data_IF_346787682026
#
_entry.id   IF_346787682026
#
_cell.length_a   1.000
_cell.length_b   1.000
_cell.length_c   1.000
_cell.angle_alpha   90.00
_cell.angle_beta   90.00
_cell.angle_gamma   90.00
#
_symmetry.space_group_name_H-M   'P 1'
#
loop_
_entity.id
_entity.type
_entity.pdbx_description
1 polymer ?
#
# COMPACT_ATOMS: atom_id res chain seq x y z
N UNK A 1 6.08 -0.96 2.69
CA UNK A 1 5.91 -0.63 4.07
C UNK A 1 4.52 -0.70 4.55
N UNK A 2 3.96 -0.41 5.56
CA UNK A 2 2.59 -0.53 6.88
C UNK A 2 2.60 0.45 7.81
N UNK A 3 1.54 1.55 6.94
CA UNK A 3 1.51 2.72 8.26
C UNK A 3 0.31 2.90 8.63
N UNK A 4 0.24 3.00 9.88
CA UNK A 4 -0.67 2.87 10.59
C UNK A 4 -0.92 3.08 12.42
N UNK A 5 -1.68 4.23 12.31
CA UNK A 5 -1.16 4.60 14.87
C UNK A 5 -1.50 3.30 14.93
N UNK A 6 -2.21 2.50 14.96
CA UNK A 6 -2.46 1.60 15.55
C UNK A 6 -1.61 0.38 15.04
N UNK A 7 -0.59 0.12 14.19
CA UNK A 7 0.47 -0.67 14.00
C UNK A 7 0.74 -1.98 14.36
N UNK A 8 0.63 -1.38 16.43
CA UNK A 8 0.90 -2.57 17.02
C UNK A 8 -0.20 -4.09 17.43
N UNK A 9 -1.38 -3.04 16.92
CA UNK A 9 -2.95 -4.03 16.80
C UNK A 9 -2.34 -5.30 15.65
N UNK A 10 -1.59 -4.53 14.61
CA UNK A 10 -1.56 -5.81 13.28
C UNK A 10 -0.36 -6.40 13.39
N UNK A 11 0.05 -6.63 14.46
CA UNK A 11 1.52 -7.52 14.66
C UNK A 11 0.52 -9.45 14.21
N UNK A 12 -0.31 -9.54 14.14
CA UNK A 12 -0.65 -11.26 13.40
C UNK A 12 -0.45 -10.94 12.52
N UNK A 13 -0.70 -9.82 11.14
CA UNK A 13 -1.08 -9.74 9.93
C UNK A 13 0.41 -9.56 9.30
N UNK A 14 1.20 -8.53 10.06
CA UNK A 14 2.83 -8.37 9.71
C UNK A 14 3.02 -9.95 9.90
N UNK A 15 3.37 -10.43 10.74
CA UNK A 15 4.22 -12.40 11.36
C UNK A 15 3.13 -12.60 10.22
N UNK A 16 1.88 -12.49 9.76
CA UNK A 16 1.05 -13.89 8.33
C UNK A 16 1.99 -13.58 7.36
N UNK A 17 2.37 -11.95 6.86
CA UNK A 17 3.23 -11.76 5.63
C UNK A 17 4.72 -12.20 5.63
N UNK A 18 5.14 -11.87 6.83
CA UNK A 18 6.53 -12.47 7.26
C UNK A 18 6.50 -13.87 6.41
N UNK A 19 5.78 -14.57 7.17
CA UNK A 19 5.86 -15.94 6.76
C UNK A 19 5.68 -16.15 5.01
N UNK A 20 4.88 -15.14 4.69
CA UNK A 20 4.86 -15.56 3.36
C UNK A 20 6.16 -15.04 2.30
N UNK A 21 7.17 -14.71 2.70
CA UNK A 21 8.23 -13.96 2.57
C UNK A 21 8.04 -12.68 2.31
N UNK A 22 7.33 -11.67 2.71
CA UNK A 22 7.35 -10.23 2.63
C UNK A 22 8.64 -9.65 3.34
N UNK A 23 8.99 -8.60 3.36
CA UNK A 23 9.45 -7.52 4.51
C UNK A 23 8.75 -6.74 4.41
N UNK A 24 7.99 -6.48 6.23
CA UNK A 24 6.98 -5.30 6.23
C UNK A 24 8.08 -4.10 7.09
N UNK A 25 8.17 -2.89 6.39
CA UNK A 25 8.54 -1.94 7.04
C UNK A 25 7.25 -1.21 8.01
N UNK A 26 7.69 -1.06 9.22
CA UNK A 26 6.38 -0.38 9.57
C UNK A 26 6.73 0.85 10.87
N UNK A 27 5.73 1.72 10.52
CA UNK A 27 6.00 2.98 11.20
C UNK A 27 4.19 3.44 11.15
N UNK A 28 4.27 4.79 12.34
CA UNK A 28 2.97 4.82 12.80
C UNK A 28 2.29 6.07 12.65
N UNK A 29 3.04 6.49 11.50
CA UNK A 29 2.25 8.41 11.49
C UNK A 29 2.90 8.51 9.73
N UNK A 30 2.03 9.28 9.24
CA UNK A 30 2.47 9.88 7.69
C UNK A 30 3.99 10.80 7.55
N UNK A 31 4.34 11.25 8.77
CA UNK A 31 6.03 12.50 8.68
C UNK A 31 6.97 11.29 8.42
N UNK A 32 6.71 10.13 9.20
CA UNK A 32 7.56 8.79 9.22
C UNK A 32 7.37 8.03 8.01
N UNK A 33 6.22 7.88 7.57
CA UNK A 33 6.07 7.38 6.19
C UNK A 33 6.97 7.79 5.20
N UNK A 34 6.74 9.11 4.91
CA UNK A 34 7.31 9.89 4.14
C UNK A 34 8.35 10.42 3.97
N UNK A 35 9.19 10.11 5.40
CA UNK A 35 10.90 10.48 5.27
C UNK A 35 11.15 8.48 5.21
N UNK A 36 10.46 7.60 5.60
CA UNK A 36 11.03 6.34 5.02
C UNK A 36 11.12 6.26 2.75
N UNK A 37 10.10 6.89 2.42
CA UNK A 37 10.32 6.60 1.27
C UNK A 37 10.94 7.74 0.28
N UNK A 38 11.84 8.79 1.22
CA UNK A 38 12.78 9.44 0.55
C UNK A 38 14.11 8.55 0.82
N UNK A 39 14.29 8.07 1.79
CA UNK A 39 15.10 7.38 2.23
C UNK A 39 15.61 5.88 1.52
N UNK A 40 14.29 5.43 0.59
CA UNK A 40 14.64 4.41 -0.08
C UNK A 40 13.12 3.54 -1.22
N UNK A 41 13.52 2.53 -2.11
CA UNK A 41 11.92 2.66 -2.46
C UNK A 41 11.59 1.56 -1.80
N UNK A 42 9.62 1.52 -2.23
CA UNK A 42 9.02 0.30 -1.32
C UNK A 42 8.70 -0.60 -2.59
N UNK A 43 8.68 -1.63 -2.38
CA UNK A 43 7.79 -2.38 -4.02
C UNK A 43 5.85 -2.28 -3.37
N UNK A 44 5.74 -1.40 -2.16
CA UNK A 44 4.41 -1.05 -1.85
C UNK A 44 4.08 -1.23 -0.61
N UNK A 45 3.07 0.58 -0.24
CA UNK A 45 3.06 0.93 0.54
C UNK A 45 1.15 0.75 1.19
N UNK A 46 1.33 0.26 1.87
CA UNK A 46 -0.35 0.00 3.17
C UNK A 46 -0.49 0.94 3.76
N UNK A 47 -1.71 2.02 3.57
CA UNK A 47 -1.65 3.41 4.02
C UNK A 47 -3.05 3.31 4.76
N UNK A 48 -3.04 3.85 5.90
CA UNK A 48 -3.96 4.24 6.80
C UNK A 48 -4.66 5.34 6.20
N UNK A 49 -6.12 5.78 5.97
CA UNK A 49 -6.58 6.96 5.96
C UNK A 49 -6.77 8.09 6.99
N UNK A 50 -6.97 7.64 8.32
CA UNK A 50 -6.96 8.20 9.46
C UNK A 50 -6.27 7.95 10.40
N UNK A 51 -5.50 8.98 10.78
CA UNK A 51 -4.25 9.04 11.26
C UNK A 51 -3.93 10.73 11.95
N UNK A 52 -4.12 10.84 13.79
CA UNK A 52 -3.43 11.52 13.59
C UNK A 52 -2.20 12.30 13.28
N UNK A 53 -1.85 14.36 13.12
CA UNK A 53 -1.08 14.29 12.72
C UNK A 53 -1.45 14.75 11.50
N UNK A 54 -0.59 14.62 10.50
CA UNK A 54 -0.69 14.68 8.57
C UNK A 54 -1.49 13.48 8.69
N UNK A 55 -2.98 13.72 7.55
CA UNK A 55 -4.06 12.26 7.30
C UNK A 55 -3.22 11.72 6.38
N UNK A 56 -3.78 10.39 6.36
CA UNK A 56 -3.86 9.81 4.86
C UNK A 56 -3.86 10.44 3.49
N UNK A 57 -4.76 11.45 3.37
CA UNK A 57 -4.58 11.74 1.89
C UNK A 57 -3.46 12.45 1.47
N UNK A 58 -2.81 13.51 2.95
CA UNK A 58 -1.65 14.27 2.83
C UNK A 58 -0.87 13.71 2.64
N UNK A 59 -0.51 12.64 3.25
CA UNK A 59 0.56 11.23 3.13
C UNK A 59 0.58 10.74 1.90
N UNK A 60 -0.29 10.28 1.38
CA UNK A 60 -0.86 9.67 0.07
C UNK A 60 -0.18 10.77 -1.14
N UNK A 61 -0.40 11.83 -1.04
CA UNK A 61 0.06 12.77 -2.03
C UNK A 61 1.64 13.25 -1.93
N UNK A 62 1.98 13.54 -0.77
CA UNK A 62 3.32 13.29 -0.90
C UNK A 62 4.07 12.04 -1.26
N UNK A 63 3.53 11.49 -0.69
CA UNK A 63 4.32 9.98 -1.39
C UNK A 63 4.55 9.67 -2.50
N UNK A 64 3.26 10.19 -3.32
CA UNK A 64 2.93 10.30 -4.88
C UNK A 64 4.00 11.01 -4.95
N UNK A 65 4.56 11.97 -4.85
CA UNK A 65 5.38 13.27 -5.15
C UNK A 65 6.54 12.47 -5.30
N UNK A 66 6.73 12.25 -3.98
CA UNK A 66 8.39 11.57 -3.97
C UNK A 66 8.87 10.36 -4.89
N UNK A 67 7.35 8.96 -4.85
CA UNK A 67 7.84 8.13 -5.67
C UNK A 67 6.45 7.79 -6.66
N UNK A 68 5.85 8.13 -7.80
CA UNK A 68 5.33 8.63 -7.93
C UNK A 68 4.23 6.72 -8.83
N UNK A 69 5.39 5.75 -8.89
CA UNK A 69 5.54 4.76 -8.97
C UNK A 69 5.59 3.72 -8.23
N UNK A 70 5.43 4.02 -7.07
CA UNK A 70 5.13 3.29 -5.69
C UNK A 70 3.38 2.84 -5.70
N UNK A 71 3.44 1.69 -5.96
CA UNK A 71 1.79 1.47 -5.69
C UNK A 71 1.45 1.44 -4.21
N UNK A 72 0.43 2.37 -3.85
CA UNK A 72 -0.25 2.41 -3.04
C UNK A 72 -1.70 1.78 -2.74
N UNK A 73 -1.86 1.08 -1.54
CA UNK A 73 -3.10 1.01 -1.15
C UNK A 73 -3.54 1.40 0.24
N UNK A 74 -4.91 2.05 0.28
CA UNK A 74 -5.74 2.50 1.18
C UNK A 74 -5.95 1.16 2.03
N UNK A 75 -5.74 1.72 3.65
CA UNK A 75 -6.80 0.70 4.33
C UNK A 75 -7.00 0.92 5.58
N UNK A 76 -7.86 1.38 5.27
CA UNK A 76 -8.93 2.50 6.20
C UNK A 76 -10.08 2.08 6.61
N UNK A 77 -10.51 2.59 8.07
CA UNK A 77 -12.09 2.62 8.42
C UNK A 77 -13.13 3.57 7.67
N UNK A 78 -12.74 4.42 6.79
CA UNK A 78 -13.27 5.41 6.18
C UNK A 78 -14.42 4.57 5.01
N UNK A 79 -15.70 4.85 4.95
CA UNK A 79 -16.27 4.68 3.95
C UNK A 79 -16.90 5.69 3.63
N UNK A 80 -16.45 7.04 3.73
CA UNK A 80 -16.88 8.24 3.04
C UNK A 80 -16.19 7.66 1.83
N UNK A 81 -17.41 8.22 0.97
CA UNK A 81 -17.39 8.79 -0.79
C UNK A 81 -16.32 9.70 -1.26
N UNK A 82 -16.86 10.85 -0.60
CA UNK A 82 -15.75 11.80 -1.01
C UNK A 82 -14.05 11.60 -0.36
N UNK A 83 -13.95 10.73 0.26
CA UNK A 83 -12.37 10.46 1.07
C UNK A 83 -12.25 9.24 0.14
N UNK A 84 -12.87 8.58 -0.20
CA UNK A 84 -12.93 7.40 -1.48
C UNK A 84 -12.39 7.58 -2.94
N UNK A 85 -13.07 9.24 -2.85
CA UNK A 85 -13.14 9.79 -4.43
C UNK A 85 -11.49 10.47 -4.56
N UNK A 86 -11.25 11.06 -3.39
CA UNK A 86 -9.79 11.68 -3.41
C UNK A 86 -8.92 11.23 -3.65
N UNK A 87 -8.65 9.88 -3.00
CA UNK A 87 -7.96 8.70 -3.00
C UNK A 87 -7.71 8.06 -4.46
N UNK A 88 -8.85 7.74 -5.32
CA UNK A 88 -8.99 7.42 -6.18
C UNK A 88 -8.30 8.31 -6.97
N UNK A 89 -8.60 9.46 -7.04
CA UNK A 89 -8.15 10.39 -7.87
C UNK A 89 -6.79 10.85 -7.82
N UNK A 90 -5.66 10.53 -6.74
CA UNK A 90 -4.49 10.44 -7.01
C UNK A 90 -4.19 9.09 -6.96
N UNK A 91 -5.11 8.25 -7.88
CA UNK A 91 -4.11 6.83 -8.08
C UNK A 91 -3.84 5.98 -7.88
N UNK A 92 -4.29 5.71 -6.77
CA UNK A 92 -4.63 4.44 -5.40
C UNK A 92 -4.52 2.87 -6.15
N UNK A 93 -3.72 2.37 -5.68
CA UNK A 93 -3.66 0.72 -6.58
C UNK A 93 -5.00 0.06 -5.70
N UNK A 94 -5.33 0.29 -4.84
CA UNK A 94 -6.74 -0.73 -4.08
C UNK A 94 -7.13 0.07 -3.18
N UNK A 95 -8.25 0.32 -2.61
CA UNK A 95 -8.64 0.44 -1.37
C UNK A 95 -9.73 -0.28 -0.31
N UNK A 96 -9.47 -0.74 0.89
CA UNK A 96 -9.74 -1.68 1.87
C UNK A 96 -10.26 -0.76 2.78
N UNK A 97 -11.63 -1.35 3.58
CA UNK A 97 -12.27 -0.99 4.50
C UNK A 97 -12.05 -2.07 5.55
N UNK A 98 -11.73 -1.52 6.62
CA UNK A 98 -11.54 -2.47 7.93
C UNK A 98 -12.43 -2.63 9.01
N UNK A 99 -12.44 -3.80 9.48
CA UNK A 99 -12.05 -4.60 9.42
C UNK A 99 -10.97 -5.65 8.43
N UNK A 100 -9.80 -5.80 8.22
CA UNK A 100 -9.28 -6.58 7.10
C UNK A 100 -8.33 -7.88 7.59
N UNK A 101 -8.44 -8.95 6.77
CA UNK A 101 -8.16 -10.48 7.17
C UNK A 101 -6.66 -10.38 6.49
N UNK A 102 -5.98 -10.99 6.85
CA UNK A 102 -4.68 -10.97 6.69
C UNK A 102 -4.71 -11.57 5.24
N UNK A 103 -5.44 -12.58 4.26
CA UNK A 103 -5.35 -12.81 3.16
C UNK A 103 -5.87 -11.67 2.31
N UNK A 104 -6.56 -11.11 2.69
CA UNK A 104 -6.89 -9.51 1.83
C UNK A 104 -6.01 -8.60 1.43
N UNK A 105 -4.81 -8.90 2.52
CA UNK A 105 -3.54 -7.85 2.70
C UNK A 105 -3.13 -8.72 1.45
N UNK A 106 -2.79 -9.95 2.08
CA UNK A 106 -1.86 -11.04 1.01
C UNK A 106 -2.49 -10.73 -0.42
N UNK A 107 -3.66 -10.73 -0.71
CA UNK A 107 -4.44 -11.05 -2.12
C UNK A 107 -3.84 -9.20 -2.90
N UNK A 108 -4.20 -8.37 -2.16
CA UNK A 108 -3.69 -6.90 -2.54
C UNK A 108 -2.49 -6.56 -3.27
N UNK A 109 -1.16 -7.52 -2.33
CA UNK A 109 0.08 -7.37 -2.35
C UNK A 109 0.69 -8.37 -3.48
N UNK A 110 -0.05 -9.15 -3.97
CA UNK A 110 -0.08 -10.76 -4.66
C UNK A 110 -0.44 -9.46 -6.57
N UNK A 111 -1.41 -8.60 -6.00
CA UNK A 111 -2.49 -8.34 -7.10
C UNK A 111 -1.37 -7.16 -7.37
N UNK A 112 -0.46 -6.01 -6.96
CA UNK A 112 0.09 -5.01 -7.50
C UNK A 112 1.74 -5.49 -7.75
N UNK A 113 2.12 -6.26 -7.05
CA UNK A 113 3.90 -6.57 -7.24
C UNK A 113 3.94 -7.44 -8.14
N UNK A 114 2.97 -8.85 -7.87
CA UNK A 114 3.01 -9.84 -9.07
C UNK A 114 2.49 -8.96 -10.69
N UNK A 115 1.97 -8.16 -10.90
CA UNK A 115 1.21 -7.51 -11.92
C UNK A 115 2.97 -7.01 -12.40
N UNK A 116 3.51 -6.66 -11.97
CA UNK A 116 4.48 -5.93 -12.25
C UNK A 116 5.70 -6.99 -12.78
N UNK A 117 5.67 -7.87 -12.32
CA UNK A 117 6.81 -9.39 -12.69
C UNK A 117 6.14 -9.85 -13.37
N UNK A 118 4.81 -9.98 -13.83
CA UNK A 118 4.20 -10.90 -14.88
C UNK A 118 4.62 -10.01 -16.04
N UNK A 119 4.66 -8.51 -16.00
CA UNK A 119 4.52 -7.81 -17.55
C UNK A 119 6.05 -7.69 -17.25
N UNK A 120 7.05 -8.17 -16.73
CA UNK A 120 8.27 -8.11 -17.30
C UNK A 120 8.78 -9.62 -17.74
N UNK A 121 8.02 -10.41 -16.68
CA UNK A 121 8.37 -11.82 -18.09
C UNK A 121 7.66 -12.14 -19.29
N UNK A 122 6.27 -11.48 -19.05
CA UNK A 122 5.54 -11.21 -21.19
C UNK A 122 6.65 -10.78 -21.76
N UNK A 123 7.31 -9.68 -21.61
CA UNK A 123 8.40 -9.01 -22.43
C UNK A 123 9.49 -9.28 -22.70
N UNK A 124 10.16 -10.38 -21.57
CA UNK A 124 11.62 -10.85 -22.02
C UNK A 124 11.22 -12.14 -22.58
N UNK A 125 10.41 -12.79 -22.23
CA UNK A 125 9.99 -13.88 -23.67
C UNK A 125 9.65 -13.99 -24.90
N UNK A 126 8.94 -12.62 -24.76
CA UNK A 126 7.74 -12.61 -26.18
C UNK A 126 6.92 -13.15 -25.90
N UNK A 127 6.31 -13.30 -24.74
CA UNK A 127 4.51 -13.89 -24.90
C UNK A 127 3.53 -13.15 -25.03
N UNK A 128 3.23 -12.95 -26.02
CA UNK A 128 1.74 -12.30 -26.16
C UNK A 128 0.09 -12.69 -25.18
N UNK A 129 -0.34 -11.92 -24.95
CA UNK A 129 -1.38 -12.29 -24.25
C UNK A 129 -2.73 -11.94 -25.45
N UNK A 130 -3.66 -12.99 -25.28
CA UNK A 130 -4.60 -12.46 -26.29
C UNK A 130 -5.60 -12.37 -25.34
N UNK A 131 -6.59 -11.71 -25.53
CA UNK A 131 -8.16 -12.01 -25.13
C UNK A 131 -9.43 -12.40 -25.98
#
# INVERSE_FOLDING_TARGET
MWVDDEIEMLRAHIIFLEKKGYDVTTVNNGNDAIEECRKRNFDLVLLDGMMPGITGLETLQQIKEISPSTPIVMVTKSEEENIMDQAIGQKIADYLIKPVNPSQILLALKKNIHKKQIVTEVTQTGYRKEF
#
